data_IF_095686824016
#
_entry.id   IF_095686824016
#
_cell.length_a   1.000
_cell.length_b   1.000
_cell.length_c   1.000
_cell.angle_alpha   90.00
_cell.angle_beta   90.00
_cell.angle_gamma   90.00
#
_symmetry.space_group_name_H-M   'P 1'
#
loop_
_entity.id
_entity.type
_entity.pdbx_description
1 polymer ?
#
# COMPACT_ATOMS: atom_id res chain seq x y z
N UNK A 1 12.90 -2.87 -36.31
CA UNK A 1 12.41 -4.13 -35.76
C UNK A 1 12.17 -3.53 -34.51
N UNK A 2 11.49 -3.15 -33.38
CA UNK A 2 11.33 -2.42 -32.52
C UNK A 2 10.66 -3.59 -31.28
N UNK A 3 11.14 -4.08 -30.42
CA UNK A 3 10.65 -4.48 -29.01
C UNK A 3 10.13 -3.98 -28.12
N UNK A 4 9.32 -3.20 -27.95
CA UNK A 4 8.40 -2.49 -26.99
C UNK A 4 8.54 -3.21 -25.38
N UNK A 5 8.68 -2.53 -24.72
CA UNK A 5 8.51 -2.52 -23.10
C UNK A 5 7.21 -2.26 -22.89
N UNK A 6 6.27 -3.25 -22.61
CA UNK A 6 4.95 -3.04 -21.95
C UNK A 6 5.40 -2.91 -20.38
N UNK A 7 5.34 -1.98 -20.15
CA UNK A 7 4.65 -1.69 -18.41
C UNK A 7 3.01 -2.27 -18.48
N UNK A 8 2.48 -2.93 -17.72
CA UNK A 8 1.04 -2.69 -17.17
C UNK A 8 0.85 -1.68 -15.86
N UNK A 9 0.12 -0.46 -15.88
CA UNK A 9 -0.33 0.17 -14.11
C UNK A 9 -1.16 -0.28 -14.97
N UNK A 10 -1.81 -1.04 -13.60
CA UNK A 10 -3.20 -0.63 -12.76
C UNK A 10 -4.40 -1.77 -13.39
N UNK A 11 -4.71 -2.57 -11.91
CA UNK A 11 -6.09 -2.11 -11.62
C UNK A 11 -6.22 -3.48 -10.96
N UNK A 12 -6.64 -3.62 -9.21
CA UNK A 12 -6.88 -4.20 -8.76
C UNK A 12 -8.66 -4.72 -8.88
N UNK A 13 -8.97 -6.02 -9.36
CA UNK A 13 -9.92 -5.90 -7.72
C UNK A 13 -9.73 -7.22 -6.88
N UNK A 14 -10.01 -7.24 -5.36
CA UNK A 14 -10.83 -8.23 -4.76
C UNK A 14 -9.81 -9.27 -4.34
N UNK A 15 -9.16 -8.84 -3.22
CA UNK A 15 -9.05 -9.80 -2.14
C UNK A 15 -10.21 -9.98 -1.65
N UNK A 16 -10.92 -11.03 -2.58
CA UNK A 16 -11.97 -11.68 -1.76
C UNK A 16 -12.78 -13.11 -2.14
N UNK A 17 -11.59 -14.39 -1.96
CA UNK A 17 -11.81 -15.57 -2.69
C UNK A 17 -11.84 -16.74 -1.79
N UNK A 18 -10.73 -16.46 -0.75
CA UNK A 18 -10.35 -17.48 0.09
C UNK A 18 -11.38 -17.43 1.65
N UNK A 19 -11.54 -16.37 2.16
CA UNK A 19 -12.71 -16.28 3.27
C UNK A 19 -14.15 -16.60 2.92
N UNK A 20 -14.16 -16.55 1.64
CA UNK A 20 -15.74 -17.07 1.34
C UNK A 20 -16.20 -18.78 1.64
N UNK A 21 -15.07 -19.65 1.62
CA UNK A 21 -15.38 -21.07 1.87
C UNK A 21 -15.05 -21.56 3.58
N UNK A 22 -13.88 -20.45 4.22
CA UNK A 22 -14.23 -20.68 5.72
C UNK A 22 -15.13 -20.23 6.47
N UNK A 23 -16.06 -18.97 5.71
CA UNK A 23 -17.23 -18.44 6.29
C UNK A 23 -18.18 -19.19 5.68
N UNK A 24 -18.31 -20.44 4.72
CA UNK A 24 -19.67 -21.10 4.20
C UNK A 24 -19.47 -22.26 5.33
N UNK A 25 -17.87 -22.69 5.80
CA UNK A 25 -18.09 -23.76 6.33
C UNK A 25 -18.21 -23.11 7.67
N UNK A 26 -18.36 -22.01 8.12
CA UNK A 26 -18.62 -21.68 10.28
C UNK A 26 -19.84 -21.39 9.58
N UNK A 27 -20.18 -21.13 8.81
CA UNK A 27 -21.92 -20.66 8.50
C UNK A 27 -22.61 -21.99 8.68
N UNK A 28 -22.63 -22.77 8.08
CA UNK A 28 -23.08 -23.95 7.88
C UNK A 28 -23.01 -24.76 8.98
N UNK A 29 -21.90 -25.01 9.64
CA UNK A 29 -21.87 -25.05 11.55
C UNK A 29 -22.38 -24.59 12.32
N UNK A 30 -22.80 -22.63 12.16
CA UNK A 30 -23.76 -21.97 13.09
C UNK A 30 -25.32 -22.00 12.78
N UNK A 31 -25.75 -22.30 11.37
CA UNK A 31 -26.97 -22.19 10.79
C UNK A 31 -27.30 -23.90 10.91
N UNK A 32 -26.94 -24.37 10.84
CA UNK A 32 -27.70 -26.09 11.54
C UNK A 32 -27.99 -25.96 12.93
N UNK A 33 -28.27 -24.83 13.67
CA UNK A 33 -29.26 -24.85 14.30
C UNK A 33 -30.45 -24.45 14.73
N UNK A 34 -31.10 -24.94 13.87
CA UNK A 34 -32.60 -24.77 13.69
C UNK A 34 -32.97 -26.21 14.61
N UNK A 35 -32.93 -25.99 15.91
CA UNK A 35 -33.83 -26.52 17.06
C UNK A 35 -34.17 -28.08 17.20
N UNK A 36 -33.24 -28.90 18.02
CA UNK A 36 -33.64 -29.76 18.94
C UNK A 36 -32.68 -30.72 19.54
N UNK A 37 -32.10 -30.83 20.45
CA UNK A 37 -31.40 -32.13 21.27
C UNK A 37 -29.67 -32.03 21.54
N UNK A 38 -29.87 -32.35 22.72
CA UNK A 38 -29.06 -33.40 23.40
C UNK A 38 -27.29 -32.73 24.01
N UNK A 39 -26.96 -32.78 25.13
CA UNK A 39 -25.66 -32.47 26.46
C UNK A 39 -24.69 -33.28 25.76
N UNK A 40 -24.84 -33.30 24.60
CA UNK A 40 -23.11 -33.97 24.35
C UNK A 40 -22.15 -33.42 23.16
N UNK A 41 -22.77 -32.20 22.83
CA UNK A 41 -21.67 -31.69 22.08
C UNK A 41 -21.16 -29.92 22.44
N UNK A 42 -20.40 -30.31 23.58
CA UNK A 42 -19.29 -28.74 24.14
C UNK A 42 -18.61 -29.15 24.79
N UNK A 43 -17.75 -30.74 24.16
CA UNK A 43 -16.64 -31.83 24.70
C UNK A 43 -15.33 -30.98 23.64
N UNK A 44 -16.04 -31.45 22.03
CA UNK A 44 -15.31 -31.20 20.88
C UNK A 44 -15.29 -29.67 20.11
N UNK A 45 -15.68 -28.85 20.65
CA UNK A 45 -15.42 -27.54 20.53
C UNK A 45 -14.02 -26.87 20.61
N UNK A 46 -13.27 -27.68 21.80
CA UNK A 46 -12.32 -26.66 21.82
C UNK A 46 -11.13 -27.74 21.04
N UNK A 47 -11.43 -28.87 20.53
CA UNK A 47 -10.09 -29.76 20.22
C UNK A 47 -10.59 -29.50 18.35
N UNK A 48 -11.94 -28.83 17.71
CA UNK A 48 -11.99 -28.20 16.62
C UNK A 48 -11.29 -27.14 16.34
N UNK A 49 -11.31 -26.25 17.32
CA UNK A 49 -10.35 -24.98 17.38
C UNK A 49 -8.98 -25.26 17.52
N UNK A 50 -8.63 -26.10 18.32
CA UNK A 50 -7.28 -26.85 18.37
C UNK A 50 -7.03 -27.57 17.11
N UNK A 51 -7.67 -28.25 16.25
CA UNK A 51 -7.24 -28.12 14.58
C UNK A 51 -7.49 -27.61 13.64
N UNK A 52 -8.48 -26.40 13.77
CA UNK A 52 -7.98 -24.79 12.38
C UNK A 52 -7.02 -24.29 13.24
N UNK A 53 -6.53 -24.57 14.53
CA UNK A 53 -5.25 -23.41 15.06
C UNK A 53 -4.33 -24.38 14.52
N UNK A 54 -4.21 -25.52 14.48
CA UNK A 54 -2.84 -26.61 13.87
C UNK A 54 -3.32 -26.33 12.67
N UNK A 55 -4.38 -25.98 11.56
CA UNK A 55 -4.27 -26.12 10.52
C UNK A 55 -3.86 -24.41 10.35
N UNK A 56 -4.40 -24.06 10.80
CA UNK A 56 -3.84 -22.21 10.86
C UNK A 56 -2.04 -22.38 10.88
N UNK A 57 -1.58 -22.93 11.86
CA UNK A 57 -0.10 -23.06 12.29
C UNK A 57 0.83 -23.85 11.30
N UNK A 58 -0.34 -24.49 10.62
CA UNK A 58 0.80 -25.52 9.41
C UNK A 58 0.80 -24.64 8.64
N UNK A 59 0.65 -23.16 8.19
CA UNK A 59 0.47 -22.81 6.85
C UNK A 59 1.76 -21.46 6.86
N UNK A 60 2.44 -21.57 8.00
CA UNK A 60 3.49 -20.77 8.21
C UNK A 60 4.94 -21.96 7.68
N UNK A 61 5.37 -20.94 6.58
CA UNK A 61 6.32 -21.52 6.00
C UNK A 61 7.55 -21.66 7.31
N UNK A 62 8.70 -22.66 6.90
CA UNK A 62 9.56 -22.81 8.07
C UNK A 62 10.48 -21.67 7.81
N UNK A 63 10.71 -20.83 7.01
CA UNK A 63 11.92 -19.84 6.79
C UNK A 63 11.14 -18.68 7.46
N UNK A 64 10.19 -18.71 8.11
CA UNK A 64 9.70 -17.24 8.68
C UNK A 64 9.96 -17.33 10.11
N UNK A 65 10.57 -19.12 10.49
CA UNK A 65 10.58 -19.25 11.97
C UNK A 65 12.52 -18.84 12.27
N UNK A 66 12.65 -19.48 10.81
CA UNK A 66 14.34 -19.11 10.87
C UNK A 66 14.51 -17.82 10.68
N UNK A 67 14.33 -17.09 9.80
CA UNK A 67 14.18 -15.42 10.11
C UNK A 67 13.53 -14.66 11.26
N UNK A 68 12.95 -15.03 11.57
CA UNK A 68 12.29 -14.38 12.65
C UNK A 68 13.49 -14.75 13.77
N UNK A 69 13.89 -15.88 14.29
CA UNK A 69 14.93 -16.35 14.86
C UNK A 69 16.44 -15.70 15.24
N UNK A 70 16.50 -15.51 13.68
CA UNK A 70 17.95 -14.40 13.08
C UNK A 70 17.48 -12.97 13.16
N UNK A 71 16.42 -12.51 13.42
CA UNK A 71 15.90 -10.83 13.98
C UNK A 71 16.01 -10.97 15.62
N UNK A 72 15.98 -11.86 16.13
CA UNK A 72 15.85 -11.75 17.90
C UNK A 72 17.06 -11.12 17.93
N UNK A 73 16.82 -10.00 19.22
CA UNK A 73 17.55 -8.84 19.23
C UNK A 73 17.95 -7.85 18.36
N UNK A 74 17.14 -7.85 17.33
CA UNK A 74 16.91 -6.24 16.33
C UNK A 74 15.99 -5.80 16.86
N UNK A 75 15.55 -4.65 17.72
CA UNK A 75 14.56 -3.84 18.32
C UNK A 75 13.91 -3.23 17.26
N UNK A 76 14.68 -2.95 16.22
CA UNK A 76 13.68 -2.27 14.91
C UNK A 76 13.22 -2.92 13.77
N UNK A 77 13.29 -4.30 13.68
CA UNK A 77 13.30 -5.59 12.60
C UNK A 77 12.42 -6.47 13.11
N UNK A 78 10.81 -6.77 12.78
CA UNK A 78 9.64 -7.49 13.20
C UNK A 78 9.01 -8.55 11.94
N UNK A 79 9.16 -9.61 11.96
CA UNK A 79 8.37 -10.57 11.09
C UNK A 79 7.29 -11.09 12.26
N UNK A 80 5.96 -10.91 11.42
CA UNK A 80 4.93 -11.61 12.37
C UNK A 80 4.97 -12.98 12.00
N UNK A 81 4.11 -13.63 13.06
CA UNK A 81 4.15 -15.41 13.17
C UNK A 81 2.98 -15.82 12.07
N UNK A 82 2.33 -14.62 11.35
CA UNK A 82 0.88 -15.06 10.12
C UNK A 82 1.44 -14.74 9.20
N UNK A 83 2.49 -14.21 8.99
CA UNK A 83 3.33 -13.81 7.35
C UNK A 83 3.07 -15.05 6.61
N UNK A 84 2.22 -14.49 5.13
CA UNK A 84 2.11 -15.47 4.10
C UNK A 84 2.94 -15.26 2.91
N UNK A 85 3.45 -14.43 2.77
CA UNK A 85 4.25 -13.61 1.42
C UNK A 85 5.24 -13.78 1.79
N UNK A 86 6.32 -14.59 0.74
CA UNK A 86 7.27 -15.22 0.74
C UNK A 86 7.41 -15.63 -0.49
N UNK A 87 9.23 -15.10 -0.79
CA UNK A 87 10.07 -15.11 -2.41
C UNK A 87 10.95 -16.46 -2.30
N UNK A 88 10.41 -17.38 -3.07
CA UNK A 88 11.74 -18.23 -3.14
C UNK A 88 12.86 -17.88 -4.45
N UNK A 89 13.51 -17.98 -3.77
CA UNK A 89 15.15 -17.52 -5.38
C UNK A 89 16.06 -19.13 -5.33
N UNK A 90 16.56 -19.05 -6.44
CA UNK A 90 17.49 -20.68 -6.14
C UNK A 90 18.53 -20.59 -4.92
N UNK A 91 18.81 -19.44 -4.53
CA UNK A 91 19.69 -19.47 -3.18
C UNK A 91 19.35 -19.29 -1.68
N UNK A 92 17.73 -19.01 -1.67
CA UNK A 92 17.35 -18.94 -0.85
C UNK A 92 15.66 -18.70 -0.41
N UNK A 93 15.22 -17.75 0.61
CA UNK A 93 14.01 -17.96 0.66
C UNK A 93 13.70 -16.11 1.45
N UNK A 94 13.22 -14.92 0.74
CA UNK A 94 12.59 -13.86 1.36
C UNK A 94 11.48 -14.35 2.28
N UNK A 95 11.34 -13.61 2.72
CA UNK A 95 9.90 -13.32 3.83
C UNK A 95 10.34 -11.78 4.11
N UNK A 96 8.81 -11.57 3.90
CA UNK A 96 8.52 -9.86 4.57
C UNK A 96 8.12 -9.31 5.77
N UNK A 97 9.22 -8.19 6.29
CA UNK A 97 9.48 -8.29 7.57
C UNK A 97 9.18 -6.47 7.50
N UNK A 98 8.45 -6.06 9.01
CA UNK A 98 8.50 -5.19 9.77
C UNK A 98 9.75 -3.92 9.91
N UNK A 99 9.55 -2.73 9.50
CA UNK A 99 10.65 -1.76 9.74
C UNK A 99 10.10 -1.24 11.05
N UNK A 100 10.46 -0.95 12.08
CA UNK A 100 10.10 0.07 12.92
C UNK A 100 11.02 1.52 12.85
N UNK A 101 10.03 2.68 12.57
CA UNK A 101 10.75 3.64 11.86
C UNK A 101 10.29 4.80 13.36
N UNK A 102 10.82 5.63 13.70
CA UNK A 102 10.66 6.46 14.49
C UNK A 102 9.91 7.57 13.78
N UNK A 103 8.40 7.94 14.93
CA UNK A 103 7.36 8.64 14.22
C UNK A 103 8.14 10.00 13.83
N UNK A 104 9.03 10.14 14.96
CA UNK A 104 9.83 11.86 14.92
C UNK A 104 10.73 11.84 13.48
N UNK A 105 11.22 10.16 13.07
CA UNK A 105 12.12 10.33 11.61
C UNK A 105 11.04 10.98 10.72
N UNK A 106 9.89 10.00 10.72
CA UNK A 106 8.75 10.75 9.19
C UNK A 106 8.32 11.74 9.50
N UNK A 107 8.01 12.41 11.10
CA UNK A 107 7.50 13.97 10.96
C UNK A 107 8.77 15.02 10.13
N UNK A 108 10.27 14.20 10.64
CA UNK A 108 11.16 15.28 9.63
C UNK A 108 11.03 15.26 8.43
N UNK A 109 10.73 14.04 7.65
CA UNK A 109 11.23 13.71 6.53
C UNK A 109 10.00 13.89 5.88
N UNK A 110 8.24 14.44 6.33
CA UNK A 110 7.13 15.21 5.64
C UNK A 110 7.70 16.81 5.71
N UNK A 111 8.43 16.99 6.87
CA UNK A 111 8.87 18.74 7.14
C UNK A 111 9.84 19.04 5.95
N UNK A 112 10.80 18.21 5.70
CA UNK A 112 10.98 18.41 4.93
C UNK A 112 11.17 18.11 3.06
N UNK A 113 9.92 17.54 2.84
CA UNK A 113 9.18 17.28 1.39
C UNK A 113 8.07 18.43 1.50
N UNK A 114 7.90 18.64 2.65
CA UNK A 114 6.77 20.03 2.50
C UNK A 114 7.78 21.08 2.14
N UNK A 115 9.50 21.35 2.44
CA UNK A 115 9.98 22.31 2.62
C UNK A 115 11.03 22.39 1.28
N UNK A 116 11.28 21.28 0.54
CA UNK A 116 11.47 20.95 -0.98
C UNK A 116 10.50 21.57 -1.93
N UNK A 117 9.38 21.24 -1.55
CA UNK A 117 8.07 21.37 -2.23
C UNK A 117 7.60 23.22 -2.11
N UNK A 118 7.80 23.97 -1.23
CA UNK A 118 7.32 25.60 -1.01
C UNK A 118 8.73 25.75 -1.45
N UNK A 119 9.97 25.62 -1.39
CA UNK A 119 10.81 25.94 -2.30
C UNK A 119 11.07 26.15 -3.83
N UNK A 120 10.68 24.58 -4.25
CA UNK A 120 10.21 24.34 -5.86
C UNK A 120 8.93 25.39 -6.18
N UNK A 121 7.57 25.38 -5.54
CA UNK A 121 7.15 26.28 -5.65
C UNK A 121 7.15 27.92 -6.07
N UNK A 122 8.01 28.28 -4.90
CA UNK A 122 8.59 29.52 -5.49
C UNK A 122 9.84 30.05 -6.36
N UNK A 123 10.32 28.79 -6.75
CA UNK A 123 10.98 29.03 -8.13
C UNK A 123 10.58 28.63 -9.13
N UNK A 124 9.16 28.17 -9.61
CA UNK A 124 7.99 28.56 -10.69
C UNK A 124 8.32 29.87 -11.24
N UNK A 125 8.59 30.06 -12.51
CA UNK A 125 7.86 31.13 -13.43
C UNK A 125 6.76 31.68 -13.20
N UNK A 126 6.53 32.88 -12.58
CA UNK A 126 5.18 33.67 -12.37
C UNK A 126 4.06 32.97 -12.84
N UNK A 127 4.06 32.85 -14.10
CA UNK A 127 2.80 32.21 -14.80
C UNK A 127 2.87 30.70 -14.89
N UNK A 128 3.40 30.01 -15.30
CA UNK A 128 3.40 28.52 -14.67
C UNK A 128 3.25 28.48 -12.84
N UNK A 129 3.29 29.31 -12.21
CA UNK A 129 3.02 29.18 -10.56
C UNK A 129 1.68 29.59 -10.44
N UNK A 130 0.75 30.58 -11.12
CA UNK A 130 -0.53 30.87 -11.42
C UNK A 130 -1.07 29.81 -12.16
N UNK A 131 -0.41 29.63 -13.18
CA UNK A 131 -1.28 28.34 -13.83
C UNK A 131 -1.71 27.40 -12.95
N UNK A 132 -0.85 26.70 -12.88
CA UNK A 132 -0.05 26.06 -11.07
C UNK A 132 -1.45 25.40 -10.08
N UNK A 133 -1.34 26.86 -9.44
CA UNK A 133 -2.22 27.39 -8.39
C UNK A 133 -4.12 27.24 -8.37
N UNK A 134 -4.26 28.04 -9.76
CA UNK A 134 -5.21 28.37 -10.25
C UNK A 134 -6.13 26.19 -10.32
N UNK A 135 -5.28 25.37 -10.99
CA UNK A 135 -5.93 24.24 -10.72
C UNK A 135 -5.96 23.84 -9.85
N UNK A 136 -4.80 23.49 -9.16
CA UNK A 136 -4.42 22.63 -8.02
C UNK A 136 -4.99 23.37 -6.35
N UNK A 137 -5.02 24.64 -6.30
CA UNK A 137 -5.78 24.63 -5.11
C UNK A 137 -7.21 25.73 -5.66
N UNK A 138 -7.22 26.50 -6.99
CA UNK A 138 -8.73 26.59 -6.79
C UNK A 138 -9.59 25.89 -7.88
N UNK A 139 -8.89 24.98 -7.88
CA UNK A 139 -9.94 23.79 -8.81
C UNK A 139 -10.32 24.10 -9.85
N UNK A 140 -9.96 25.09 -10.63
CA UNK A 140 -10.40 26.04 -11.89
C UNK A 140 -10.10 24.76 -12.84
N UNK A 141 -11.11 24.41 -14.07
CA UNK A 141 -10.55 23.89 -15.49
C UNK A 141 -9.84 24.47 -16.13
N UNK A 142 -9.38 24.03 -16.61
CA UNK A 142 -8.62 24.56 -18.10
C UNK A 142 -9.10 25.97 -18.77
N UNK A 143 -10.14 25.46 -19.64
CA UNK A 143 -11.05 26.79 -20.18
C UNK A 143 -10.88 28.09 -19.05
N UNK A 144 -11.61 28.03 -18.04
CA UNK A 144 -11.41 28.92 -16.82
C UNK A 144 -10.00 29.99 -16.80
N UNK A 145 -8.99 28.96 -16.80
CA UNK A 145 -7.44 29.35 -16.43
C UNK A 145 -7.59 30.29 -17.83
N UNK A 146 -7.22 29.68 -18.88
CA UNK A 146 -7.17 29.92 -19.88
C UNK A 146 -7.65 31.29 -20.07
N UNK A 147 -9.45 31.63 -19.84
CA UNK A 147 -9.62 33.12 -19.75
C UNK A 147 -9.26 33.90 -19.28
N UNK A 148 -8.87 33.46 -17.43
CA UNK A 148 -8.51 34.59 -16.72
C UNK A 148 -6.95 34.76 -16.53
N UNK A 149 -6.40 34.24 -17.54
CA UNK A 149 -4.78 34.80 -17.79
C UNK A 149 -4.35 35.03 -18.65
N UNK A 150 -5.72 35.33 -20.25
CA UNK A 150 -5.66 35.92 -21.09
C UNK A 150 -4.80 34.66 -21.86
N UNK A 151 -4.65 33.34 -21.72
CA UNK A 151 -4.01 32.30 -22.19
C UNK A 151 -4.84 31.49 -23.27
N UNK A 152 -4.19 30.89 -24.38
CA UNK A 152 -4.66 29.63 -24.55
C UNK A 152 -4.89 28.07 -24.13
N UNK A 153 -5.66 27.44 -24.46
CA UNK A 153 -6.16 26.29 -23.93
C UNK A 153 -4.66 25.10 -23.86
N UNK A 154 -4.14 25.26 -25.21
CA UNK A 154 -2.65 24.99 -25.45
C UNK A 154 -1.32 25.78 -24.12
N UNK A 155 -1.59 26.68 -24.32
CA UNK A 155 -0.46 27.48 -23.24
C UNK A 155 -0.95 26.35 -21.95
N UNK A 156 -2.03 26.78 -21.44
CA UNK A 156 -2.53 26.03 -20.15
C UNK A 156 -2.08 24.87 -19.67
N UNK A 157 -1.77 23.83 -20.64
CA UNK A 157 -1.48 22.49 -20.79
C UNK A 157 0.29 22.35 -20.78
N UNK A 158 0.71 23.23 -21.69
CA UNK A 158 1.98 23.29 -21.29
C UNK A 158 2.67 23.92 -20.21
N UNK A 159 2.08 24.69 -19.61
CA UNK A 159 2.38 25.75 -18.27
C UNK A 159 2.32 24.14 -17.10
N UNK A 160 1.35 23.82 -17.24
CA UNK A 160 0.83 23.34 -16.49
C UNK A 160 1.92 21.95 -16.07
N UNK A 161 2.43 21.14 -17.64
CA UNK A 161 3.61 20.19 -17.57
C UNK A 161 4.61 20.55 -17.44
N UNK A 162 5.00 21.73 -17.27
CA UNK A 162 6.15 22.20 -17.24
C UNK A 162 6.23 22.23 -15.73
N UNK A 163 5.54 23.07 -15.27
CA UNK A 163 5.17 22.96 -13.46
C UNK A 163 5.10 21.64 -12.96
N UNK A 164 4.60 20.65 -13.63
CA UNK A 164 4.47 19.19 -12.76
C UNK A 164 5.83 18.56 -13.22
N UNK A 165 6.72 18.88 -14.05
CA UNK A 165 8.42 18.66 -14.17
C UNK A 165 9.18 18.97 -13.47
N UNK A 166 8.69 20.47 -13.49
CA UNK A 166 9.75 21.42 -12.42
C UNK A 166 9.49 20.81 -10.71
N UNK A 167 8.85 20.53 -10.74
CA UNK A 167 8.27 20.09 -9.05
C UNK A 167 8.65 18.92 -8.96
N UNK A 168 8.90 17.85 -9.95
CA UNK A 168 8.82 16.01 -9.45
C UNK A 168 10.47 16.44 -8.85
N UNK A 169 11.28 17.10 -9.81
CA UNK A 169 12.45 17.10 -9.76
C UNK A 169 13.45 17.15 -8.49
N UNK A 170 13.31 17.61 -7.80
CA UNK A 170 13.46 17.75 -6.59
C UNK A 170 13.44 16.90 -5.79
N UNK A 171 12.62 15.72 -5.53
CA UNK A 171 11.90 14.63 -5.20
C UNK A 171 12.61 13.26 -5.95
N UNK A 172 13.17 13.47 -7.18
CA UNK A 172 13.38 12.54 -7.97
C UNK A 172 15.22 12.14 -7.73
N UNK A 173 15.70 12.70 -6.26
CA UNK A 173 17.42 12.42 -5.76
C UNK A 173 16.67 11.22 -4.66
N UNK A 174 16.65 10.36 -5.12
CA UNK A 174 16.62 9.10 -3.86
C UNK A 174 17.77 8.58 -3.28
N UNK A 175 17.08 8.91 -1.69
CA UNK A 175 18.98 8.65 -0.78
C UNK A 175 19.42 6.89 -1.71
#
# INVERSE_FOLDING_TARGET
MGVGEEYPRGTGPMRYFKNHSLLQHLSAYLLNKGWLGSRCRRADLPGHLDTVADHLGGLSHPAIGIARARLEGAPLLRIDADEAQIEETAEGVWVRGWIWVEQEALLTCDALRTTKLRKALAQLPPRTRAVFLAHCVEGLPYPAIALRLNLELAEVQDELAAALVALSAPFDESY
#
